data_IF_443476341011
#
_entry.id   IF_443476341011
#
_cell.length_a   1.000
_cell.length_b   1.000
_cell.length_c   1.000
_cell.angle_alpha   90.00
_cell.angle_beta   90.00
_cell.angle_gamma   90.00
#
_symmetry.space_group_name_H-M   'P 1'
#
loop_
_entity.id
_entity.type
_entity.pdbx_description
1 polymer ?
#
# COMPACT_ATOMS: atom_id res chain seq x y z
N UNK A 1 -0.85 -9.09 -7.26
CA UNK A 1 -1.35 -7.42 -7.60
C UNK A 1 -0.18 -7.01 -8.19
N UNK A 2 -0.65 -5.92 -8.71
CA UNK A 2 0.53 -5.85 -9.45
C UNK A 2 0.73 -3.84 -9.73
N UNK A 3 1.87 -3.69 -8.80
CA UNK A 3 2.10 -2.16 -8.41
C UNK A 3 2.99 -1.55 -9.81
N UNK A 4 2.50 -0.16 -9.81
CA UNK A 4 3.12 0.50 -10.85
C UNK A 4 3.33 1.70 -10.16
N UNK A 5 4.32 2.20 -10.93
CA UNK A 5 4.91 3.85 -10.34
C UNK A 5 4.30 4.53 -10.85
N UNK A 6 3.62 5.72 -10.56
CA UNK A 6 2.76 6.66 -10.35
C UNK A 6 3.56 8.46 -10.80
N UNK A 7 2.75 8.80 -11.34
CA UNK A 7 3.35 10.19 -11.63
C UNK A 7 3.95 10.96 -9.90
N UNK A 8 3.06 10.66 -9.18
CA UNK A 8 3.57 11.15 -7.64
C UNK A 8 4.58 10.52 -7.35
N UNK A 9 5.40 9.65 -7.68
CA UNK A 9 6.67 9.18 -7.44
C UNK A 9 6.11 7.80 -6.50
N UNK A 10 4.55 7.71 -6.28
CA UNK A 10 4.39 6.23 -5.01
C UNK A 10 4.19 5.34 -5.94
N UNK A 11 4.41 4.02 -5.53
CA UNK A 11 3.34 3.44 -6.28
C UNK A 11 1.92 2.80 -5.67
N UNK A 12 1.77 2.23 -6.88
CA UNK A 12 -0.48 2.17 -6.87
C UNK A 12 -0.56 0.93 -6.95
N UNK A 13 -1.44 -0.10 -6.57
CA UNK A 13 -2.14 -1.54 -6.94
C UNK A 13 -3.45 -1.21 -6.73
N UNK A 14 -4.30 -2.13 -7.13
CA UNK A 14 -5.46 -2.17 -7.18
C UNK A 14 -5.54 -4.03 -6.37
N UNK A 15 -6.60 -3.94 -5.09
CA UNK A 15 -6.66 -5.80 -4.33
C UNK A 15 -7.92 -5.08 -4.22
N UNK A 16 -8.71 -6.56 -4.50
CA UNK A 16 -9.82 -6.81 -4.38
C UNK A 16 -10.93 -5.55 -4.82
N UNK A 17 -10.29 -4.69 -5.39
CA UNK A 17 -11.41 -3.23 -6.37
C UNK A 17 -10.87 -2.41 -4.98
N UNK A 18 -9.69 -2.19 -3.81
CA UNK A 18 -9.47 -1.39 -3.34
C UNK A 18 -8.52 -0.93 -4.08
N UNK A 19 -8.53 0.78 -3.84
CA UNK A 19 -6.75 1.13 -4.12
C UNK A 19 -5.92 1.09 -3.35
N UNK A 20 -5.06 1.05 -3.65
CA UNK A 20 -3.57 0.92 -2.64
C UNK A 20 -2.58 2.16 -3.06
N UNK A 21 -1.83 2.32 -1.95
CA UNK A 21 -0.90 3.15 -2.64
C UNK A 21 0.28 2.95 -1.30
N UNK A 22 1.83 2.61 -1.92
CA UNK A 22 2.74 2.29 -1.38
C UNK A 22 3.73 2.93 -1.31
N UNK A 23 4.49 3.88 -0.52
CA UNK A 23 5.24 4.70 0.12
C UNK A 23 6.60 4.20 0.21
N UNK A 24 7.94 4.51 -0.29
CA UNK A 24 9.57 4.48 0.71
C UNK A 24 9.24 5.07 1.51
N UNK A 25 9.92 5.46 2.95
CA UNK A 25 10.23 6.04 3.51
C UNK A 25 11.10 5.83 3.77
N UNK A 26 12.05 6.72 5.19
CA UNK A 26 13.41 6.26 5.83
C UNK A 26 12.97 4.98 6.66
N UNK A 27 11.87 4.81 7.14
CA UNK A 27 11.89 3.68 8.29
C UNK A 27 11.37 2.16 7.14
N UNK A 28 11.07 2.42 6.14
CA UNK A 28 10.83 1.20 5.21
C UNK A 28 9.13 1.42 4.37
N UNK A 29 8.42 0.77 4.65
CA UNK A 29 7.67 0.70 3.08
C UNK A 29 6.49 1.11 4.08
N UNK A 30 4.90 1.65 3.66
CA UNK A 30 4.04 2.33 4.01
C UNK A 30 3.09 2.11 3.02
N UNK A 31 1.84 1.44 3.32
CA UNK A 31 0.94 0.82 2.48
C UNK A 31 -0.58 1.25 2.98
N UNK A 32 -0.80 2.27 2.29
CA UNK A 32 -2.17 2.73 2.29
C UNK A 32 -3.15 2.91 1.61
N UNK A 33 -4.85 3.09 1.91
CA UNK A 33 -5.96 2.63 0.84
C UNK A 33 -6.97 3.64 1.05
N UNK A 34 -7.28 3.88 -0.49
CA UNK A 34 -8.05 5.25 -0.68
C UNK A 34 -9.20 5.16 0.53
N UNK A 35 -9.50 6.23 0.62
CA UNK A 35 -10.76 5.89 1.46
C UNK A 35 -11.60 7.18 1.08
N UNK A 36 -13.36 7.07 1.73
CA UNK A 36 -13.22 8.67 1.30
C UNK A 36 -13.08 9.52 1.47
N UNK A 37 -12.37 9.91 2.66
CA UNK A 37 -11.81 11.28 2.74
C UNK A 37 -10.03 11.19 2.65
N UNK A 38 -9.83 10.26 1.80
CA UNK A 38 -8.06 10.61 1.39
C UNK A 38 -7.42 8.97 1.70
N UNK A 39 -6.24 8.62 2.58
CA UNK A 39 -5.76 7.77 2.26
C UNK A 39 -5.81 7.17 3.75
N UNK A 40 -5.84 6.11 4.17
CA UNK A 40 -5.80 5.21 5.35
C UNK A 40 -4.73 4.43 5.53
N UNK A 41 -3.74 4.06 6.04
CA UNK A 41 -3.03 3.48 6.92
C UNK A 41 -3.88 2.19 6.99
N UNK A 42 -2.72 0.93 5.99
CA UNK A 42 -3.13 -0.60 5.87
C UNK A 42 -2.13 -1.28 7.02
N UNK A 43 -1.00 -0.90 6.38
CA UNK A 43 0.30 -1.96 7.09
C UNK A 43 1.33 -1.03 6.79
N UNK A 44 2.48 -1.66 7.26
CA UNK A 44 4.08 -1.19 7.27
C UNK A 44 5.28 -2.10 7.38
N UNK A 45 6.50 -1.75 6.91
CA UNK A 45 7.35 -2.77 7.77
C UNK A 45 8.76 -2.75 6.83
N UNK A 46 9.65 -2.86 7.57
CA UNK A 46 11.00 -2.45 6.78
C UNK A 46 11.10 -2.99 5.58
N UNK A 47 10.92 -3.86 5.30
CA UNK A 47 10.70 -4.53 3.87
C UNK A 47 9.86 -4.61 3.07
N UNK A 48 9.65 -4.19 1.76
CA UNK A 48 8.74 -3.95 0.45
C UNK A 48 7.69 -5.25 0.64
N UNK A 49 8.41 -6.07 0.58
CA UNK A 49 7.27 -7.97 0.44
C UNK A 49 7.02 -8.29 1.79
N UNK A 50 7.32 -7.67 3.00
CA UNK A 50 6.36 -7.82 4.07
C UNK A 50 5.19 -6.99 4.31
N UNK A 51 5.70 -5.74 4.45
CA UNK A 51 4.78 -4.95 3.94
C UNK A 51 3.60 -5.05 3.49
N UNK A 52 3.39 -5.37 1.75
CA UNK A 52 2.60 -5.93 1.01
C UNK A 52 1.76 -7.37 1.39
N UNK A 53 2.39 -8.43 2.16
CA UNK A 53 1.96 -9.19 2.76
C UNK A 53 0.93 -9.17 4.12
N UNK A 54 1.78 -7.73 4.63
CA UNK A 54 0.41 -7.86 5.96
C UNK A 54 -0.47 -7.41 5.38
N UNK A 55 -0.24 -5.88 4.28
CA UNK A 55 -1.67 -5.50 3.67
C UNK A 55 -2.49 -6.45 3.46
N UNK A 56 -2.02 -7.08 2.36
CA UNK A 56 -3.01 -8.62 1.63
C UNK A 56 -3.66 -9.16 2.72
N UNK A 57 -3.06 -9.27 4.42
CA UNK A 57 -3.85 -10.27 5.26
C UNK A 57 -5.05 -8.85 5.97
N UNK A 58 -4.25 -8.24 6.22
CA UNK A 58 -5.35 -6.49 6.82
C UNK A 58 -6.43 -6.85 5.95
N UNK A 59 -6.14 -6.62 4.49
CA UNK A 59 -7.74 -6.58 3.78
C UNK A 59 -8.38 -7.78 3.14
N UNK A 60 -7.66 -8.97 3.65
CA UNK A 60 -8.38 -9.81 3.48
C UNK A 60 -9.42 -10.50 4.85
N UNK A 61 -8.89 -10.12 6.10
CA UNK A 61 -9.51 -10.02 7.61
C UNK A 61 -10.42 -9.35 7.71
#
# INVERSE_FOLDING_TARGET
MNWTTRGDGHEHARYHGVKLRMRHVPTGWIISRRDYDGWEFVAGDVRREVAIRKAEEVLNG
#
